data_IF_846690367137
#
_entry.id   IF_846690367137
#
_cell.length_a   1.000
_cell.length_b   1.000
_cell.length_c   1.000
_cell.angle_alpha   90.00
_cell.angle_beta   90.00
_cell.angle_gamma   90.00
#
_symmetry.space_group_name_H-M   'P 1'
#
loop_
_entity.id
_entity.type
_entity.pdbx_description
1 polymer ?
#
# COMPACT_ATOMS: atom_id res chain seq x y z
N UNK A 1 -1.38 -7.51 -31.52
CA UNK A 1 -1.07 -8.23 -30.63
C UNK A 1 -0.09 -7.75 -29.40
N UNK A 2 -0.66 -7.45 -28.42
CA UNK A 2 1.13 -6.82 -27.39
C UNK A 2 0.16 -6.28 -25.99
N UNK A 3 -1.46 -7.13 -25.35
CA UNK A 3 -1.68 -6.69 -24.15
C UNK A 3 -1.79 -7.45 -23.28
N UNK A 4 -1.03 -8.92 -23.27
CA UNK A 4 -1.01 -9.88 -22.42
C UNK A 4 -0.36 -9.43 -20.75
N UNK A 5 1.02 -9.06 -20.95
CA UNK A 5 2.26 -9.18 -19.91
C UNK A 5 1.88 -8.47 -18.84
N UNK A 6 1.02 -7.46 -18.55
CA UNK A 6 0.89 -6.16 -17.18
C UNK A 6 0.16 -6.27 -16.56
N UNK A 7 -0.90 -7.95 -16.62
CA UNK A 7 -1.94 -8.33 -15.65
C UNK A 7 -1.18 -8.61 -14.13
N UNK A 8 -0.15 -9.36 -14.32
CA UNK A 8 -0.07 -10.15 -13.14
C UNK A 8 0.96 -8.91 -11.47
N UNK A 9 1.69 -7.98 -12.49
CA UNK A 9 2.59 -6.91 -11.70
C UNK A 9 1.13 -6.05 -10.55
N UNK A 10 0.00 -5.62 -11.56
CA UNK A 10 -1.03 -4.75 -10.60
C UNK A 10 -1.70 -5.74 -9.99
N UNK A 11 -2.17 -6.53 -9.59
CA UNK A 11 -2.20 -7.13 -8.38
C UNK A 11 -1.49 -7.22 -6.83
N UNK A 12 -0.25 -6.95 -7.08
CA UNK A 12 0.61 -7.14 -6.29
C UNK A 12 0.50 -5.87 -5.77
N UNK A 13 0.16 -4.86 -6.48
CA UNK A 13 0.50 -3.58 -6.05
C UNK A 13 -0.95 -2.86 -5.38
N UNK A 14 -1.30 -3.50 -6.00
CA UNK A 14 -3.11 -2.82 -5.43
C UNK A 14 -3.74 -3.53 -4.29
N UNK A 15 -2.94 -4.85 -3.43
CA UNK A 15 -2.89 -5.56 -2.26
C UNK A 15 -1.79 -4.33 -1.33
N UNK A 16 -1.06 -4.16 -1.78
CA UNK A 16 -0.99 -3.32 -1.00
C UNK A 16 -0.93 -2.23 0.10
N UNK A 17 -1.83 -1.47 -1.06
CA UNK A 17 -2.33 -0.01 -0.45
C UNK A 17 -3.77 -0.36 0.41
N UNK A 18 -4.35 -1.32 0.28
CA UNK A 18 -5.58 -2.04 1.46
C UNK A 18 -5.07 -1.95 2.76
N UNK A 19 -4.00 -2.47 3.36
CA UNK A 19 -3.67 -2.92 4.96
C UNK A 19 -3.33 -2.17 5.72
N UNK A 20 -2.74 -1.26 5.51
CA UNK A 20 -1.83 0.06 5.78
C UNK A 20 -2.17 1.55 6.24
N UNK A 21 -3.23 2.01 6.39
CA UNK A 21 -3.82 3.29 6.96
C UNK A 21 -2.75 4.08 8.45
N UNK A 22 -1.57 4.00 8.48
CA UNK A 22 -0.76 4.21 9.57
C UNK A 22 0.06 5.31 9.34
N UNK A 23 0.14 6.62 10.00
CA UNK A 23 1.02 7.97 10.07
C UNK A 23 2.79 7.50 10.47
N UNK A 24 3.41 7.04 9.52
CA UNK A 24 4.32 6.97 9.39
C UNK A 24 4.87 8.46 9.61
N UNK A 25 5.39 8.75 11.09
CA UNK A 25 6.14 9.76 12.00
C UNK A 25 7.49 9.55 11.64
N UNK A 26 8.44 10.26 11.10
CA UNK A 26 9.71 10.10 10.88
C UNK A 26 10.67 10.58 12.39
N UNK A 27 10.59 9.40 13.28
CA UNK A 27 11.78 9.59 14.36
C UNK A 27 13.31 9.02 14.06
N UNK A 28 14.55 9.77 13.99
CA UNK A 28 15.75 9.73 13.87
C UNK A 28 16.32 8.19 14.50
N UNK A 29 17.00 7.47 14.24
CA UNK A 29 17.18 6.30 14.46
C UNK A 29 18.08 6.37 15.61
N UNK A 30 18.27 5.75 16.82
CA UNK A 30 19.05 5.43 17.94
C UNK A 30 19.57 4.12 18.05
N UNK A 31 20.93 3.46 17.47
CA UNK A 31 21.29 2.49 17.52
C UNK A 31 21.27 1.56 18.77
N UNK A 32 20.38 0.74 19.21
CA UNK A 32 20.01 -0.46 20.36
C UNK A 32 20.87 -1.51 19.82
N UNK A 33 22.28 -2.19 20.92
CA UNK A 33 22.90 -2.89 20.55
C UNK A 33 22.20 -4.44 20.74
N UNK A 34 22.66 -5.59 20.26
CA UNK A 34 21.64 -6.86 20.31
C UNK A 34 21.59 -7.36 21.63
N UNK A 35 22.88 -6.83 22.96
CA UNK A 35 22.82 -7.10 24.09
C UNK A 35 21.45 -6.88 25.22
N UNK A 36 20.34 -6.18 24.24
CA UNK A 36 19.59 -5.05 24.98
C UNK A 36 18.08 -6.03 24.50
N UNK A 37 17.82 -6.88 23.68
CA UNK A 37 17.01 -7.81 23.31
C UNK A 37 17.18 -8.84 25.28
N UNK A 38 17.95 -9.52 24.81
CA UNK A 38 18.50 -10.22 26.22
C UNK A 38 17.98 -9.78 27.52
N UNK A 39 18.68 -8.66 28.02
CA UNK A 39 18.18 -7.90 28.55
C UNK A 39 16.77 -7.57 29.50
N UNK A 40 16.18 -6.94 28.14
CA UNK A 40 14.56 -6.86 28.41
C UNK A 40 13.48 -7.95 28.73
N UNK A 41 14.64 -9.18 27.62
CA UNK A 41 13.71 -11.00 28.32
C UNK A 41 14.11 -11.06 29.95
N UNK A 42 14.98 -10.30 29.99
CA UNK A 42 15.33 -11.08 31.47
C UNK A 42 14.60 -10.00 32.71
N UNK A 43 14.28 -8.74 32.23
CA UNK A 43 13.00 -7.54 32.76
C UNK A 43 11.86 -8.28 32.83
N UNK A 44 11.36 -8.70 31.74
CA UNK A 44 9.65 -9.29 31.49
C UNK A 44 9.82 -10.71 32.39
N UNK A 45 10.73 -11.26 32.84
CA UNK A 45 11.21 -12.37 33.69
C UNK A 45 11.34 -12.23 35.33
N UNK A 46 11.58 -11.24 35.71
CA UNK A 46 11.42 -10.45 37.06
C UNK A 46 10.52 -9.21 37.49
N UNK A 47 9.87 -10.05 37.93
CA UNK A 47 8.54 -9.54 38.92
C UNK A 47 8.85 -7.92 39.10
N UNK A 48 8.32 -7.11 38.04
CA UNK A 48 8.37 -5.47 38.09
C UNK A 48 7.42 -5.16 38.98
N UNK A 49 8.13 -4.20 40.01
CA UNK A 49 7.55 -3.87 40.98
C UNK A 49 6.03 -2.73 40.60
N UNK A 50 5.73 -2.41 39.17
CA UNK A 50 4.49 -1.94 38.06
C UNK A 50 4.11 -2.10 37.20
N UNK A 51 2.50 -1.77 37.09
CA UNK A 51 2.08 -1.95 35.48
C UNK A 51 2.72 -1.11 34.77
N UNK A 52 3.23 -0.15 34.69
CA UNK A 52 3.75 0.86 34.43
C UNK A 52 5.48 0.84 33.69
N UNK A 53 6.19 -0.34 34.38
CA UNK A 53 7.21 -1.03 34.14
C UNK A 53 7.33 -1.76 33.14
N UNK A 54 6.00 -2.50 33.16
CA UNK A 54 5.24 -3.53 32.56
C UNK A 54 5.21 -3.09 30.87
N UNK A 55 4.47 -1.89 30.86
CA UNK A 55 4.29 -1.42 30.24
C UNK A 55 5.14 -0.68 28.94
N UNK A 56 6.27 0.09 30.10
CA UNK A 56 7.80 0.59 29.10
C UNK A 56 8.41 -0.77 28.69
N UNK A 57 8.18 -1.95 29.04
CA UNK A 57 9.69 -3.38 28.78
C UNK A 57 8.53 -3.32 27.11
N UNK A 58 7.14 -3.32 27.32
CA UNK A 58 6.56 -3.90 25.98
C UNK A 58 6.93 -2.31 25.06
N UNK A 59 6.47 -1.73 25.14
CA UNK A 59 6.91 -0.64 24.39
C UNK A 59 8.34 -0.45 23.77
N UNK A 60 9.01 -0.90 24.97
CA UNK A 60 10.80 -1.11 24.15
C UNK A 60 10.76 -1.96 23.30
N UNK A 61 9.85 -3.60 23.40
CA UNK A 61 10.26 -4.26 22.23
C UNK A 61 9.47 -3.98 20.92
N UNK A 62 8.43 -3.29 21.25
CA UNK A 62 7.31 -2.84 20.20
C UNK A 62 8.97 -1.75 19.27
N UNK A 63 9.42 -1.11 20.20
CA UNK A 63 10.50 -0.10 19.04
C UNK A 63 11.20 -0.62 18.72
N UNK A 64 12.03 -1.56 19.37
CA UNK A 64 13.02 -2.71 19.05
C UNK A 64 12.54 -3.31 17.32
N UNK A 65 11.48 -3.55 17.58
CA UNK A 65 10.81 -5.16 16.74
C UNK A 65 10.57 -3.64 15.29
N UNK A 66 10.78 -2.50 15.45
CA UNK A 66 10.40 -1.46 14.34
C UNK A 66 11.93 -1.12 13.81
N UNK A 67 12.58 -1.12 14.75
CA UNK A 67 14.18 -0.48 14.34
C UNK A 67 14.59 -1.67 13.82
N UNK A 68 14.33 -3.00 14.42
CA UNK A 68 14.94 -3.86 13.31
C UNK A 68 14.37 -4.27 11.90
N UNK A 69 13.31 -4.15 11.97
CA UNK A 69 12.46 -4.47 10.49
C UNK A 69 13.14 -2.93 9.31
N UNK A 70 13.35 -2.36 10.04
CA UNK A 70 14.52 -0.77 9.37
C UNK A 70 15.61 -0.98 8.75
N UNK A 71 16.27 -1.97 9.07
CA UNK A 71 17.83 -2.07 9.41
C UNK A 71 17.80 -3.60 8.68
N UNK A 72 16.36 -3.96 8.12
CA UNK A 72 16.44 -5.91 7.27
C UNK A 72 16.42 -7.05 8.26
N UNK A 73 16.16 -6.59 9.58
CA UNK A 73 17.00 -7.79 10.57
C UNK A 73 15.66 -8.04 10.74
N UNK A 74 14.64 -8.66 9.94
CA UNK A 74 13.40 -9.53 10.09
C UNK A 74 13.49 -10.74 11.42
N UNK A 75 14.43 -11.64 11.48
CA UNK A 75 14.68 -12.71 12.20
C UNK A 75 14.48 -12.08 13.49
N UNK A 76 15.41 -11.07 13.93
CA UNK A 76 15.57 -10.48 15.14
C UNK A 76 13.88 -9.83 15.22
N UNK A 77 13.52 -8.99 14.22
CA UNK A 77 12.27 -8.26 14.57
C UNK A 77 11.17 -8.87 14.82
N UNK A 78 11.06 -10.21 14.23
CA UNK A 78 9.77 -11.48 14.70
C UNK A 78 9.76 -11.77 15.79
N UNK A 79 11.25 -11.81 16.58
CA UNK A 79 11.45 -12.26 18.18
C UNK A 79 10.49 -11.05 18.77
N UNK A 80 11.53 -9.80 19.01
CA UNK A 80 11.04 -8.89 19.61
C UNK A 80 9.60 -8.06 19.63
N UNK A 81 8.75 -8.44 18.26
CA UNK A 81 7.46 -8.17 17.91
C UNK A 81 6.74 -9.39 18.77
N UNK A 82 7.26 -10.53 19.05
CA UNK A 82 6.21 -11.55 19.75
C UNK A 82 6.59 -11.31 21.22
N UNK A 83 7.30 -11.15 21.81
CA UNK A 83 7.95 -10.37 23.28
C UNK A 83 6.76 -9.25 23.47
N UNK A 84 7.17 -8.37 22.68
CA UNK A 84 5.84 -7.15 22.68
C UNK A 84 4.56 -7.61 22.64
N UNK A 85 3.81 -8.31 21.69
CA UNK A 85 2.51 -9.10 21.99
C UNK A 85 2.10 -10.01 22.90
N UNK A 86 3.13 -10.47 23.46
CA UNK A 86 3.08 -11.37 24.84
C UNK A 86 2.54 -10.36 25.85
N UNK A 87 3.74 -9.25 25.80
CA UNK A 87 3.81 -8.28 27.00
C UNK A 87 2.87 -7.64 27.36
N UNK A 88 2.12 -6.61 26.38
CA UNK A 88 0.63 -6.01 26.04
C UNK A 88 -0.21 -7.35 26.41
N UNK A 89 -0.39 -8.56 25.88
CA UNK A 89 -1.52 -9.62 26.58
C UNK A 89 -1.79 -9.62 27.82
N UNK A 90 -0.63 -9.74 28.34
CA UNK A 90 -0.39 -10.13 29.66
C UNK A 90 -0.75 -8.80 30.85
N UNK A 91 -0.32 -7.35 30.02
CA UNK A 91 -1.12 -5.84 30.56
C UNK A 91 -2.56 -5.69 30.37
N UNK A 92 -3.16 -6.45 29.15
CA UNK A 92 -4.81 -6.11 29.01
C UNK A 92 -4.56 -4.83 27.89
N UNK A 93 -3.71 -4.66 27.36
CA UNK A 93 -3.34 -3.59 26.79
C UNK A 93 -3.71 -4.47 24.65
N UNK A 94 -4.53 -4.63 24.37
CA UNK A 94 -5.26 -5.13 23.13
C UNK A 94 -4.53 -3.86 22.02
N UNK A 95 -4.20 -2.64 22.02
CA UNK A 95 -4.28 -1.83 21.27
C UNK A 95 -2.67 -2.12 20.82
N UNK A 96 -1.77 -2.02 21.93
CA UNK A 96 -0.38 -2.61 21.87
C UNK A 96 -0.13 -3.56 21.49
N UNK A 97 -0.71 -4.67 21.77
CA UNK A 97 -0.67 -6.11 21.35
C UNK A 97 -1.21 -6.19 19.48
N UNK A 98 -2.30 -5.59 19.59
CA UNK A 98 -2.86 -5.26 17.73
C UNK A 98 -1.86 -4.67 16.95
N UNK A 99 -0.90 -3.75 17.25
CA UNK A 99 0.39 -2.79 16.76
C UNK A 99 1.67 -3.40 16.47
N UNK A 100 2.00 -4.67 17.60
CA UNK A 100 2.64 -5.60 17.59
C UNK A 100 2.37 -6.80 16.53
N UNK A 101 0.74 -7.69 16.66
CA UNK A 101 0.76 -8.60 15.38
C UNK A 101 0.42 -7.40 14.11
N UNK A 102 -0.20 -6.19 13.22
CA UNK A 102 0.34 -5.65 12.39
C UNK A 102 1.45 -6.03 12.01
N UNK A 103 2.72 -5.31 12.29
CA UNK A 103 3.60 -5.73 12.16
C UNK A 103 4.66 -6.55 11.90
N UNK A 104 3.76 -8.08 12.73
CA UNK A 104 4.34 -9.37 12.45
C UNK A 104 3.83 -9.64 11.18
N UNK A 105 2.50 -9.66 10.66
CA UNK A 105 1.66 -9.77 9.48
C UNK A 105 2.20 -9.22 8.55
N UNK A 106 3.13 -8.35 8.72
CA UNK A 106 3.88 -7.69 7.43
C UNK A 106 5.21 -8.32 6.95
N UNK A 107 5.82 -8.26 7.96
CA UNK A 107 6.83 -9.14 7.74
C UNK A 107 6.30 -10.45 7.15
N UNK A 108 5.66 -11.17 7.97
CA UNK A 108 5.43 -12.73 7.14
C UNK A 108 5.05 -12.24 6.37
N UNK A 109 4.10 -11.81 5.42
CA UNK A 109 3.33 -11.52 4.43
C UNK A 109 4.49 -11.04 3.09
N UNK A 110 5.70 -9.87 3.42
CA UNK A 110 7.13 -9.74 2.74
C UNK A 110 7.66 -10.93 2.63
N UNK A 111 7.86 -12.17 3.21
CA UNK A 111 8.88 -13.10 3.33
C UNK A 111 8.41 -14.17 2.66
N UNK A 112 6.41 -13.90 2.06
CA UNK A 112 5.97 -15.11 1.41
C UNK A 112 5.84 -15.97 2.40
N UNK A 113 5.89 -16.38 3.54
CA UNK A 113 5.53 -17.12 4.89
C UNK A 113 4.13 -16.90 5.56
N UNK A 114 3.40 -16.83 4.26
CA UNK A 114 1.77 -16.77 4.32
C UNK A 114 0.85 -17.64 5.48
N UNK A 115 1.44 -18.59 5.85
CA UNK A 115 1.03 -19.53 6.64
C UNK A 115 1.20 -18.75 8.34
N UNK A 116 2.39 -18.28 8.85
CA UNK A 116 2.60 -17.83 9.95
C UNK A 116 2.31 -16.46 9.85
N UNK A 117 2.11 -15.55 8.71
CA UNK A 117 1.33 -14.61 8.90
C UNK A 117 -0.22 -14.64 9.30
N UNK A 118 -1.14 -15.61 8.28
CA UNK A 118 -2.20 -16.54 8.70
C UNK A 118 -2.64 -16.95 10.37
N UNK A 119 -1.44 -17.81 11.14
CA UNK A 119 -1.43 -17.95 12.27
C UNK A 119 -1.59 -16.60 13.42
N UNK A 120 -0.48 -15.48 12.64
CA UNK A 120 -0.91 -13.92 13.55
C UNK A 120 -2.23 -13.78 13.45
N UNK A 121 -2.48 -13.82 12.11
CA UNK A 121 -4.21 -12.85 12.22
C UNK A 121 -5.33 -13.91 12.98
N UNK A 122 -4.91 -15.13 13.25
CA UNK A 122 -6.15 -16.15 13.56
C UNK A 122 -5.91 -16.04 14.67
N UNK A 123 -4.69 -16.19 15.36
CA UNK A 123 -4.93 -15.85 17.05
C UNK A 123 -4.94 -14.24 17.74
N UNK A 124 -4.88 -13.21 16.63
CA UNK A 124 -5.55 -11.46 17.13
C UNK A 124 -7.06 -12.05 17.17
N UNK A 125 -7.26 -12.31 16.34
CA UNK A 125 -9.12 -13.05 15.92
C UNK A 125 -10.13 -13.76 16.76
N UNK A 126 -9.23 -15.21 17.66
CA UNK A 126 -9.16 -15.39 18.67
C UNK A 126 -9.23 -14.57 19.89
N UNK A 127 -7.96 -13.44 20.43
CA UNK A 127 -8.10 -13.05 21.17
C UNK A 127 -9.17 -12.15 21.11
N UNK A 128 -9.74 -11.73 20.09
CA UNK A 128 -10.39 -10.33 19.87
C UNK A 128 -12.27 -11.09 19.40
N UNK A 129 -12.61 -11.80 19.72
CA UNK A 129 -13.60 -12.68 20.17
C UNK A 129 -13.60 -13.39 21.45
N UNK A 130 -12.91 -13.41 22.21
CA UNK A 130 -12.92 -13.82 23.37
C UNK A 130 -13.10 -12.64 24.45
N UNK A 131 -12.40 -11.35 23.86
CA UNK A 131 -13.01 -10.00 24.56
C UNK A 131 -14.03 -9.30 24.18
N UNK A 132 -14.94 -10.04 23.35
CA UNK A 132 -16.20 -9.23 22.27
C UNK A 132 -15.73 -8.23 21.93
N UNK A 133 -14.40 -8.13 21.50
CA UNK A 133 -13.69 -6.28 20.69
C UNK A 133 -14.41 -6.40 19.23
N UNK A 134 -15.42 -6.16 18.59
CA UNK A 134 -16.14 -6.11 17.57
C UNK A 134 -14.79 -5.59 16.42
N UNK A 135 -14.62 -4.29 16.79
CA UNK A 135 -13.93 -3.43 16.12
C UNK A 135 -12.25 -4.46 15.89
N UNK A 136 -11.45 -5.15 16.36
CA UNK A 136 -10.71 -5.96 16.64
C UNK A 136 -10.72 -7.26 15.42
N UNK A 137 -12.20 -7.84 15.85
CA UNK A 137 -12.56 -8.71 14.93
C UNK A 137 -13.20 -8.43 13.46
N UNK A 138 -13.30 -7.33 13.60
CA UNK A 138 -13.42 -6.85 11.84
C UNK A 138 -11.89 -7.02 10.85
N UNK A 139 -11.07 -6.04 12.34
CA UNK A 139 -9.73 -5.72 11.66
C UNK A 139 -8.77 -7.12 11.20
N UNK A 140 -8.99 -7.78 12.10
CA UNK A 140 -8.50 -9.37 11.99
C UNK A 140 -9.05 -9.87 10.83
N UNK A 141 -10.34 -10.15 10.41
CA UNK A 141 -11.08 -10.21 9.31
C UNK A 141 -10.88 -10.52 8.21
N UNK A 142 -10.78 -8.74 8.09
CA UNK A 142 -9.94 -7.95 6.90
C UNK A 142 -8.86 -8.53 6.79
N UNK A 143 -7.74 -8.36 7.69
CA UNK A 143 -6.41 -8.78 7.31
C UNK A 143 -6.35 -10.61 6.87
N UNK A 144 -7.27 -11.49 7.15
CA UNK A 144 -6.96 -12.54 7.09
C UNK A 144 -7.59 -12.94 5.74
N UNK A 145 -8.69 -11.96 4.95
CA UNK A 145 -9.33 -12.17 3.80
C UNK A 145 -8.37 -11.33 2.83
N UNK A 146 -7.71 -10.42 3.03
CA UNK A 146 -6.14 -9.93 2.62
C UNK A 146 -4.69 -10.87 2.37
N UNK A 147 -4.37 -11.64 3.28
CA UNK A 147 -3.81 -12.58 3.34
C UNK A 147 -4.33 -14.06 2.15
N UNK A 148 -5.58 -13.98 2.36
CA UNK A 148 -6.02 -14.82 1.19
C UNK A 148 -6.22 -14.73 -0.26
N UNK A 149 -6.53 -13.43 -0.03
CA UNK A 149 -6.02 -12.67 -1.84
C UNK A 149 -4.60 -12.59 -1.99
N UNK A 150 -3.51 -12.15 -0.91
CA UNK A 150 -2.26 -12.54 -1.44
C UNK A 150 -1.57 -13.84 -1.84
N UNK A 151 -2.11 -14.92 -1.32
CA UNK A 151 -2.17 -16.38 -1.72
C UNK A 151 -2.28 -16.65 -2.65
N UNK A 152 -3.74 -15.97 -3.22
CA UNK A 152 -4.82 -16.35 -4.37
C UNK A 152 -5.71 -17.19 -3.93
N UNK A 153 -5.94 -17.52 -2.37
CA UNK A 153 -7.01 -18.47 -1.96
C UNK A 153 -8.35 -17.44 -1.45
N UNK A 154 -9.03 -16.72 -2.98
CA UNK A 154 -10.40 -16.39 -2.84
C UNK A 154 -11.30 -16.55 -2.20
N UNK A 155 -11.53 -17.89 -2.09
CA UNK A 155 -12.37 -18.19 -1.10
C UNK A 155 -12.48 -18.38 0.61
N UNK A 156 -11.45 -18.02 0.76
CA UNK A 156 -10.84 -17.70 1.92
C UNK A 156 -10.90 -16.35 2.36
N UNK A 157 -10.44 -15.53 1.28
CA UNK A 157 -10.64 -13.79 1.24
C UNK A 157 -11.94 -13.29 1.55
N UNK A 158 -13.19 -14.00 0.75
CA UNK A 158 -14.33 -13.88 0.33
C UNK A 158 -15.21 -14.35 1.59
N UNK A 159 -14.59 -15.54 2.28
CA UNK A 159 -15.57 -16.02 3.46
C UNK A 159 -15.09 -14.70 4.65
N UNK A 160 -13.89 -14.62 4.99
CA UNK A 160 -13.64 -13.71 6.01
C UNK A 160 -13.87 -12.28 5.66
N UNK A 161 -14.09 -11.67 4.75
CA UNK A 161 -14.85 -10.55 4.33
C UNK A 161 -15.89 -9.89 4.55
N UNK A 162 -16.73 -11.23 4.50
CA UNK A 162 -18.06 -11.30 4.15
C UNK A 162 -18.56 -11.32 6.45
N UNK A 163 -17.66 -12.19 6.56
CA UNK A 163 -17.93 -12.45 8.16
C UNK A 163 -17.49 -11.05 8.69
N UNK A 164 -15.93 -10.23 8.58
CA UNK A 164 -16.19 -8.90 8.99
C UNK A 164 -17.40 -7.72 8.62
N UNK A 165 -17.87 -7.92 7.10
CA UNK A 165 -18.72 -7.25 7.06
C UNK A 165 -20.25 -7.40 7.87
N UNK A 166 -20.69 -8.25 7.95
CA UNK A 166 -20.91 -9.58 8.91
C UNK A 166 -21.27 -8.71 10.30
N UNK A 167 -20.50 -8.25 11.14
CA UNK A 167 -19.96 -7.83 12.24
C UNK A 167 -20.26 -6.53 11.86
N UNK A 168 -19.69 -5.73 10.84
CA UNK A 168 -19.51 -4.20 11.22
C UNK A 168 -21.01 -3.91 10.77
N UNK A 169 -22.12 -4.58 10.10
CA UNK A 169 -23.64 -4.48 10.18
C UNK A 169 -24.17 -4.48 11.49
N UNK A 170 -23.94 -5.62 12.20
CA UNK A 170 -24.74 -5.85 13.44
C UNK A 170 -24.15 -4.71 14.70
N UNK A 171 -23.21 -4.12 14.27
CA UNK A 171 -22.48 -2.70 14.97
C UNK A 171 -22.56 -1.49 15.07
N UNK A 172 -23.17 -1.08 13.53
CA UNK A 172 -23.46 0.01 12.71
C UNK A 172 -22.29 0.56 12.82
N UNK A 173 -20.97 -0.24 12.43
CA UNK A 173 -19.75 0.45 12.30
C UNK A 173 -19.66 1.10 10.63
N UNK A 174 -19.62 2.12 10.61
CA UNK A 174 -19.40 2.44 9.02
C UNK A 174 -17.76 2.03 8.47
N UNK A 175 -16.93 2.39 9.21
CA UNK A 175 -15.91 2.11 9.39
C UNK A 175 -15.47 0.59 8.27
N UNK A 176 -16.29 0.14 9.04
CA UNK A 176 -16.41 -1.27 9.07
C UNK A 176 -16.52 -1.75 7.82
N UNK A 177 -17.82 -1.29 7.53
CA UNK A 177 -18.61 -1.46 6.52
C UNK A 177 -18.43 -1.23 5.91
N UNK A 178 -17.29 0.36 5.27
CA UNK A 178 -16.66 1.05 4.00
C UNK A 178 -15.08 0.09 4.10
N UNK A 179 -14.60 -0.83 4.84
CA UNK A 179 -13.90 -1.22 4.95
C UNK A 179 -13.73 -2.93 4.12
N UNK A 180 -14.49 -3.70 4.46
CA UNK A 180 -15.33 -5.22 4.28
C UNK A 180 -15.76 -5.01 3.16
N UNK A 181 -16.43 -3.66 2.33
CA UNK A 181 -17.24 -3.43 1.31
C UNK A 181 -15.91 -3.46 0.54
N UNK A 182 -15.33 -2.28 0.56
CA UNK A 182 -14.05 -1.93 -0.39
C UNK A 182 -13.08 -3.53 -0.65
N UNK A 183 -12.97 -4.54 0.27
CA UNK A 183 -12.40 -5.73 0.06
C UNK A 183 -12.96 -6.30 -0.91
N UNK A 184 -13.97 -6.83 -0.89
CA UNK A 184 -15.10 -7.87 -1.41
C UNK A 184 -14.88 -6.68 -2.97
N UNK A 185 -14.63 -5.51 -3.18
CA UNK A 185 -14.74 -4.62 -4.42
C UNK A 185 -13.40 -5.28 -5.32
N UNK A 186 -12.35 -5.66 -4.43
CA UNK A 186 -11.22 -6.37 -4.69
C UNK A 186 -11.29 -7.83 -5.29
N UNK A 187 -11.31 -8.25 -4.79
CA UNK A 187 -12.22 -9.66 -5.22
C UNK A 187 -13.01 -9.93 -6.23
N UNK A 188 -14.11 -8.97 -6.63
CA UNK A 188 -14.95 -8.89 -7.86
C UNK A 188 -14.15 -8.18 -8.78
N UNK A 189 -12.90 -7.46 -8.87
CA UNK A 189 -12.23 -7.08 -9.50
C UNK A 189 -11.04 -7.89 -10.16
N UNK A 190 -10.30 -9.05 -9.21
CA UNK A 190 -9.75 -10.30 -9.68
C UNK A 190 -10.41 -10.87 -9.77
N UNK A 191 -11.85 -11.48 -10.28
CA UNK A 191 -12.52 -12.17 -10.92
C UNK A 191 -13.38 -11.70 -12.17
N UNK A 192 -12.91 -10.57 -12.27
CA UNK A 192 -13.46 -9.41 -13.81
C UNK A 192 -14.59 -9.25 -13.81
N UNK A 193 -15.55 -8.99 -12.34
CA UNK A 193 -16.55 -8.65 -12.06
C UNK A 193 -16.99 -7.15 -12.02
N UNK A 194 -16.56 -6.76 -13.35
CA UNK A 194 -16.79 -5.62 -13.17
C UNK A 194 -18.12 -4.84 -12.61
N UNK A 195 -19.35 -5.31 -13.22
CA UNK A 195 -20.67 -4.52 -11.96
C UNK A 195 -20.50 -4.61 -10.90
N UNK A 196 -19.94 -5.90 -10.09
CA UNK A 196 -20.13 -6.31 -8.62
C UNK A 196 -18.99 -4.90 -8.23
N UNK A 197 -17.97 -5.34 -8.80
CA UNK A 197 -16.39 -4.39 -8.37
C UNK A 197 -17.29 -2.95 -8.13
N UNK A 198 -17.66 -2.66 -8.98
CA UNK A 198 -18.59 -1.11 -8.99
C UNK A 198 -19.08 -0.78 -7.95
N UNK A 199 -20.32 -1.91 -7.70
CA UNK A 199 -21.28 -1.63 -6.51
C UNK A 199 -20.18 -1.64 -5.27
N UNK A 200 -19.51 -2.55 -5.44
CA UNK A 200 -18.74 -2.48 -3.80
C UNK A 200 -18.13 -1.23 -3.26
N UNK A 201 -17.46 -0.84 -4.43
CA UNK A 201 -16.87 0.11 -4.35
C UNK A 201 -17.44 1.70 -4.42
N UNK A 202 -18.62 1.73 -4.71
CA UNK A 202 -19.60 3.00 -4.59
C UNK A 202 -20.24 3.42 -2.97
N UNK A 203 -20.58 1.57 -2.68
CA UNK A 203 -20.91 1.70 -0.68
C UNK A 203 -20.06 1.97 -0.32
N UNK A 204 -18.83 1.50 -0.39
CA UNK A 204 -17.70 1.09 -0.03
C UNK A 204 -17.32 3.02 0.56
N UNK A 205 -17.09 3.58 -0.76
CA UNK A 205 -16.86 5.14 -0.45
C UNK A 205 -17.70 5.60 0.61
N UNK A 206 -19.23 5.71 0.29
CA UNK A 206 -19.77 6.26 0.92
C UNK A 206 -19.66 6.15 2.31
N UNK A 207 -19.33 4.78 2.91
CA UNK A 207 -19.67 4.16 4.53
C UNK A 207 -17.96 5.27 4.69
N UNK A 208 -16.71 5.02 3.75
CA UNK A 208 -15.73 5.49 4.19
C UNK A 208 -15.46 6.72 4.52
N UNK A 209 -16.62 7.66 3.66
CA UNK A 209 -16.60 9.33 3.62
C UNK A 209 -17.38 9.95 5.40
N UNK A 210 -18.55 8.97 5.35
CA UNK A 210 -19.07 9.03 6.38
C UNK A 210 -18.82 8.62 7.60
N UNK A 211 -17.65 7.64 8.10
CA UNK A 211 -16.58 7.34 8.93
C UNK A 211 -15.83 8.30 8.98
N UNK A 212 -15.50 9.32 7.71
CA UNK A 212 -14.18 10.62 8.00
C UNK A 212 -12.77 9.62 7.82
N UNK A 213 -13.20 8.04 7.31
CA UNK A 213 -11.97 7.06 6.86
C UNK A 213 -11.62 7.94 5.62
N UNK A 214 -10.63 9.19 5.54
CA UNK A 214 -10.41 9.72 4.27
C UNK A 214 -9.26 9.02 3.63
N UNK A 215 -8.30 8.14 4.13
CA UNK A 215 -7.41 7.55 3.49
C UNK A 215 -7.53 6.50 2.65
N UNK A 216 -8.80 5.73 3.47
CA UNK A 216 -9.60 4.43 2.97
C UNK A 216 -10.66 4.41 1.90
N UNK A 217 -11.21 6.30 1.69
CA UNK A 217 -12.00 6.78 0.54
C UNK A 217 -10.73 6.74 -0.75
N UNK A 218 -10.19 7.67 -0.27
CA UNK A 218 -8.76 7.75 -1.65
C UNK A 218 -8.59 6.59 -2.05
N UNK A 219 -8.46 5.57 -0.96
CA UNK A 219 -7.77 3.82 -2.22
C UNK A 219 -9.08 3.47 -2.49
N UNK A 220 -10.63 3.72 -2.08
CA UNK A 220 -11.56 3.09 -2.68
C UNK A 220 -12.07 3.84 -4.10
N UNK A 221 -12.08 5.19 -4.19
CA UNK A 221 -11.92 6.20 -5.22
C UNK A 221 -10.76 5.80 -6.47
N UNK A 222 -9.79 5.80 -5.84
CA UNK A 222 -8.52 5.06 -7.29
C UNK A 222 -8.97 3.46 -7.47
N UNK A 223 -9.73 2.75 -6.62
CA UNK A 223 -10.40 1.28 -7.38
C UNK A 223 -11.41 1.65 -8.19
N UNK A 224 -12.53 2.39 -8.08
CA UNK A 224 -13.85 3.28 -8.47
C UNK A 224 -12.93 3.31 -9.52
N UNK A 225 -12.10 4.38 -10.09
CA UNK A 225 -11.60 4.82 -10.99
C UNK A 225 -10.94 4.10 -12.39
N UNK A 226 -10.26 3.20 -11.24
CA UNK A 226 -10.08 1.58 -12.46
C UNK A 226 -11.08 1.02 -12.69
N UNK A 227 -11.83 0.92 -12.26
CA UNK A 227 -13.49 0.03 -12.68
C UNK A 227 -14.14 0.71 -13.61
N UNK A 228 -14.56 2.17 -13.51
CA UNK A 228 -14.62 2.81 -14.19
C UNK A 228 -14.18 3.10 -15.89
N UNK A 229 -13.19 3.37 -15.84
CA UNK A 229 -12.16 3.02 -16.77
C UNK A 229 -12.13 1.59 -17.62
N UNK A 230 -11.91 0.60 -17.01
CA UNK A 230 -12.59 -0.74 -17.30
C UNK A 230 -14.40 -0.56 -18.14
N UNK A 231 -14.96 0.00 -17.69
CA UNK A 231 -16.29 -0.23 -18.07
C UNK A 231 -16.21 0.87 -19.11
N UNK A 232 -15.50 1.42 -19.60
CA UNK A 232 -15.52 2.44 -20.69
C UNK A 232 -15.89 4.09 -20.31
N UNK A 233 -16.61 4.14 -18.66
CA UNK A 233 -16.90 5.28 -18.26
C UNK A 233 -16.10 6.55 -17.75
N UNK A 234 -15.26 7.24 -18.85
CA UNK A 234 -14.09 7.82 -18.71
C UNK A 234 -14.16 8.92 -17.86
N UNK A 235 -15.66 9.80 -18.08
CA UNK A 235 -15.92 10.67 -16.88
C UNK A 235 -16.07 10.31 -15.37
N UNK A 236 -16.28 9.43 -15.65
CA UNK A 236 -16.62 8.53 -13.60
C UNK A 236 -15.46 8.31 -13.28
N UNK A 237 -14.63 7.61 -14.41
CA UNK A 237 -12.75 7.64 -13.59
C UNK A 237 -12.16 8.96 -13.31
N UNK A 238 -12.16 9.43 -14.13
CA UNK A 238 -11.89 10.53 -13.73
C UNK A 238 -11.93 11.64 -12.71
N UNK A 239 -13.33 11.52 -12.76
CA UNK A 239 -14.18 12.05 -11.27
C UNK A 239 -13.59 11.36 -10.52
N UNK A 240 -13.28 10.00 -10.03
CA UNK A 240 -12.73 9.27 -8.79
C UNK A 240 -11.87 9.04 -8.94
N UNK A 241 -10.74 9.19 -9.64
CA UNK A 241 -9.11 9.63 -9.46
C UNK A 241 -8.97 10.76 -9.28
N UNK A 242 -9.58 11.89 -9.34
CA UNK A 242 -9.59 13.65 -8.93
C UNK A 242 -9.76 13.58 -7.43
N UNK A 243 -10.89 12.94 -7.01
CA UNK A 243 -11.42 13.01 -6.07
C UNK A 243 -10.44 12.10 -5.05
N UNK A 244 -9.90 11.06 -4.85
CA UNK A 244 -8.25 10.08 -4.45
C UNK A 244 -7.33 11.18 -4.36
N UNK A 245 -7.30 11.91 -6.16
CA UNK A 245 -5.64 12.51 -5.32
C UNK A 245 -5.73 13.62 -4.55
N UNK A 246 -7.30 14.16 -4.38
CA UNK A 246 -7.37 15.38 -3.88
C UNK A 246 -7.00 14.79 -2.12
N UNK A 247 -8.07 13.89 -2.02
CA UNK A 247 -7.72 13.60 -0.52
C UNK A 247 -6.24 13.04 -0.50
N UNK A 248 -5.76 12.09 -1.26
CA UNK A 248 -4.30 12.16 -1.17
C UNK A 248 -3.45 12.96 -0.75
N UNK A 249 -3.56 14.02 -1.30
CA UNK A 249 -2.97 15.26 -0.87
C UNK A 249 -2.86 16.15 0.20
N UNK A 250 -4.57 15.82 1.02
CA UNK A 250 -4.62 16.39 2.05
C UNK A 250 -4.06 15.64 2.78
N UNK A 251 -3.99 14.61 2.83
CA UNK A 251 -2.97 13.58 3.98
C UNK A 251 -2.05 13.38 3.67
N UNK A 252 -1.61 14.15 2.62
CA UNK A 252 0.18 13.85 2.62
C UNK A 252 0.20 12.39 2.22
N UNK A 253 0.04 11.81 1.44
CA UNK A 253 -0.11 10.17 1.16
C UNK A 253 0.38 10.28 -0.23
N UNK A 254 2.11 10.22 -0.71
CA UNK A 254 2.36 9.93 -1.84
C UNK A 254 2.02 8.83 -2.72
N UNK A 255 1.47 7.51 -1.82
CA UNK A 255 1.44 6.17 -2.66
C UNK A 255 -0.11 6.24 -3.13
N UNK A 256 -1.14 7.14 -2.70
CA UNK A 256 -2.07 7.18 -3.16
C UNK A 256 -2.26 8.25 -4.27
N UNK A 257 -1.33 9.34 -4.18
CA UNK A 257 -1.51 10.09 -4.79
C UNK A 257 -0.90 9.62 -5.95
N UNK A 258 0.15 9.12 -6.17
CA UNK A 258 0.86 8.33 -7.16
C UNK A 258 0.18 7.48 -7.79
N UNK A 259 -0.86 6.75 -7.35
CA UNK A 259 -1.95 5.75 -8.18
C UNK A 259 -2.84 6.79 -9.24
N UNK A 260 -3.43 7.19 -8.06
CA UNK A 260 -4.24 8.53 -8.94
C UNK A 260 -3.99 8.92 -9.89
N UNK A 261 -2.93 9.79 -9.95
CA UNK A 261 -1.91 10.51 -11.22
C UNK A 261 -1.71 9.23 -12.48
N UNK A 262 -1.09 8.38 -11.87
CA UNK A 262 -1.11 7.09 -13.15
C UNK A 262 -2.67 6.87 -13.64
N UNK A 263 -3.42 6.50 -12.62
CA UNK A 263 -4.81 6.38 -13.12
C UNK A 263 -5.41 7.72 -14.97
N UNK A 264 -5.14 8.94 -14.43
CA UNK A 264 -5.30 10.30 -14.87
C UNK A 264 -4.60 10.23 -16.03
N UNK A 265 -3.24 10.43 -15.99
CA UNK A 265 -2.08 9.92 -17.27
C UNK A 265 -2.71 8.81 -18.11
N UNK A 266 -3.06 7.56 -17.73
CA UNK A 266 -3.44 6.70 -18.32
C UNK A 266 -4.51 7.04 -19.82
N UNK A 267 -5.87 7.90 -18.36
CA UNK A 267 -6.85 8.43 -19.30
C UNK A 267 -6.24 9.33 -20.38
N UNK A 268 -5.77 10.45 -20.14
CA UNK A 268 -5.29 11.70 -20.93
C UNK A 268 -4.55 11.33 -21.86
N UNK A 269 -3.73 10.52 -22.03
CA UNK A 269 -2.99 9.54 -22.72
C UNK A 269 -3.80 9.00 -24.15
N UNK A 270 -4.52 8.46 -23.36
CA UNK A 270 -5.44 7.68 -24.45
C UNK A 270 -6.27 8.60 -25.26
N UNK A 271 -6.80 9.47 -24.93
CA UNK A 271 -7.82 10.95 -24.99
C UNK A 271 -7.05 11.68 -26.48
N UNK A 272 -5.56 11.52 -26.07
CA UNK A 272 -4.59 12.57 -26.73
C UNK A 272 -5.11 14.55 -26.58
N UNK A 273 -5.25 14.20 -25.06
CA UNK A 273 -5.30 15.37 -24.68
C UNK A 273 -4.10 16.39 -23.83
N UNK A 274 -3.43 16.38 -24.51
CA UNK A 274 -1.69 16.98 -24.03
C UNK A 274 -1.80 17.31 -23.13
N UNK A 275 -2.89 18.77 -22.75
CA UNK A 275 -2.34 19.67 -22.11
C UNK A 275 -2.83 19.20 -20.35
N UNK A 276 -3.57 18.31 -20.63
CA UNK A 276 -3.77 17.33 -19.14
C UNK A 276 -2.91 16.78 -18.76
N UNK A 277 -2.62 15.56 -20.13
CA UNK A 277 -1.13 14.53 -20.14
C UNK A 277 -0.25 15.43 -19.00
N UNK A 278 0.22 16.47 -19.75
CA UNK A 278 1.14 17.11 -19.06
C UNK A 278 1.58 17.99 -17.97
N UNK A 279 0.28 18.51 -17.44
CA UNK A 279 0.16 18.50 -16.15
C UNK A 279 0.22 17.74 -15.34
N UNK A 280 -0.90 16.11 -16.05
CA UNK A 280 -0.18 14.93 -14.43
C UNK A 280 0.69 14.80 -14.63
N UNK A 281 1.77 14.60 -15.57
CA UNK A 281 3.02 13.73 -15.80
C UNK A 281 4.12 14.99 -14.53
N UNK A 282 3.97 16.23 -14.67
CA UNK A 282 4.86 17.34 -14.25
C UNK A 282 3.83 16.99 -12.87
N UNK A 283 2.32 17.19 -12.26
CA UNK A 283 2.42 16.53 -10.89
C UNK A 283 3.16 15.45 -10.24
N UNK A 284 3.49 14.47 -11.46
CA UNK A 284 4.26 12.75 -10.74
C UNK A 284 5.51 12.94 -10.50
N UNK A 285 6.14 14.03 -11.02
CA UNK A 285 7.97 14.74 -11.52
C UNK A 285 7.80 15.08 -9.95
N UNK A 286 6.96 16.25 -10.02
CA UNK A 286 7.14 16.90 -8.39
C UNK A 286 7.28 16.23 -6.90
N UNK A 287 6.47 15.21 -7.01
CA UNK A 287 5.49 13.84 -6.07
C UNK A 287 6.55 13.09 -6.17
N UNK A 288 7.68 12.90 -7.25
CA UNK A 288 9.17 11.97 -6.96
C UNK A 288 10.12 12.76 -6.25
N UNK A 289 10.13 14.00 -6.33
CA UNK A 289 11.51 15.17 -6.35
C UNK A 289 11.10 15.29 -4.76
N UNK A 290 9.82 15.60 -4.29
CA UNK A 290 9.05 15.36 -2.41
C UNK A 290 9.48 14.34 -1.67
N UNK A 291 9.14 12.75 -2.73
CA UNK A 291 9.73 11.42 -1.80
C UNK A 291 11.07 11.42 -1.92
N UNK A 292 11.65 11.72 -2.77
CA UNK A 292 13.10 10.87 -3.21
C UNK A 292 13.17 9.55 -3.78
N UNK A 293 12.08 9.58 -4.30
CA UNK A 293 12.13 8.11 -4.96
C UNK A 293 12.48 8.50 -6.46
N UNK A 294 13.98 8.32 -6.95
CA UNK A 294 14.53 8.17 -8.39
C UNK A 294 14.25 6.80 -9.04
N UNK A 295 13.53 6.25 -8.46
CA UNK A 295 13.28 5.07 -9.40
C UNK A 295 11.75 5.41 -10.29
N UNK A 296 10.76 6.41 -9.30
CA UNK A 296 9.37 6.36 -9.51
C UNK A 296 9.57 7.61 -10.84
N UNK A 297 10.88 8.51 -10.32
CA UNK A 297 11.47 9.85 -11.24
C UNK A 297 11.75 9.41 -12.24
N UNK A 298 12.73 8.27 -12.66
CA UNK A 298 13.35 7.75 -13.42
C UNK A 298 12.10 6.58 -14.72
N UNK A 299 11.17 6.45 -14.15
CA UNK A 299 9.68 5.56 -14.83
C UNK A 299 9.29 6.81 -15.44
N UNK A 300 9.13 8.43 -15.10
CA UNK A 300 7.88 8.96 -15.44
C UNK A 300 8.77 9.65 -16.23
N UNK A 301 9.97 10.03 -15.79
CA UNK A 301 10.83 10.75 -17.45
C UNK A 301 10.84 10.12 -18.04
N UNK A 302 10.88 8.55 -18.09
CA UNK A 302 10.84 7.56 -19.46
C UNK A 302 9.88 7.67 -20.17
N UNK A 303 8.47 7.91 -19.32
CA UNK A 303 7.12 8.01 -19.91
C UNK A 303 6.71 9.30 -20.52
N UNK A 304 7.53 10.48 -20.38
CA UNK A 304 7.25 11.43 -20.83
C UNK A 304 8.33 11.88 -21.79
N UNK A 305 9.57 10.62 -22.01
CA UNK A 305 9.89 10.65 -22.93
C UNK A 305 9.69 9.94 -24.53
N UNK A 306 8.97 9.06 -24.00
CA UNK A 306 7.95 8.14 -24.76
C UNK A 306 6.76 9.02 -25.49
N UNK A 307 5.99 9.86 -24.76
CA UNK A 307 5.13 10.94 -25.10
C UNK A 307 5.46 11.51 -26.21
N UNK A 308 6.94 12.57 -25.54
CA UNK A 308 7.46 13.53 -26.84
C UNK A 308 7.56 12.66 -27.79
N UNK A 309 8.28 11.56 -28.18
CA UNK A 309 9.00 10.94 -29.58
C UNK A 309 7.93 10.10 -30.11
N UNK A 310 6.60 9.84 -29.32
CA UNK A 310 4.65 9.75 -30.12
C UNK A 310 4.19 11.00 -30.77
N UNK A 311 4.87 12.26 -30.26
CA UNK A 311 4.17 13.76 -30.46
C UNK A 311 5.40 14.15 -31.66
N UNK A 312 6.52 13.36 -32.07
CA UNK A 312 7.72 14.02 -32.45
C UNK A 312 8.44 15.20 -32.43
N UNK A 313 7.95 15.61 -30.81
CA UNK A 313 8.97 16.60 -30.44
C UNK A 313 10.19 15.58 -30.12
N UNK A 314 11.01 15.47 -30.87
CA UNK A 314 12.37 15.34 -30.69
C UNK A 314 13.63 15.32 -29.53
N UNK A 315 13.45 16.42 -30.10
CA UNK A 315 14.58 17.61 -28.75
C UNK A 315 13.72 16.74 -26.95
N UNK A 316 13.06 17.53 -26.83
CA UNK A 316 12.32 16.87 -25.80
C UNK A 316 12.47 15.73 -25.26
N UNK A 317 12.04 14.66 -26.54
CA UNK A 317 12.31 13.45 -25.59
C UNK A 317 13.35 13.12 -25.65
N UNK A 318 14.64 13.70 -25.93
CA UNK A 318 15.93 13.41 -26.66
C UNK A 318 16.22 13.68 -24.66
N UNK A 319 15.86 15.17 -24.13
CA UNK A 319 16.27 15.59 -22.50
C UNK A 319 15.59 14.80 -21.77
N UNK A 320 14.21 14.17 -21.94
CA UNK A 320 13.90 13.27 -20.87
C UNK A 320 14.27 11.91 -21.31
N UNK A 321 14.94 11.01 -21.95
CA UNK A 321 15.46 10.17 -21.87
C UNK A 321 16.77 10.03 -21.43
N UNK A 322 17.46 11.14 -21.53
CA UNK A 322 18.74 11.61 -21.10
C UNK A 322 18.75 11.72 -19.02
N UNK A 323 17.84 12.14 -19.16
CA UNK A 323 17.69 12.54 -17.41
C UNK A 323 17.31 11.03 -16.89
N UNK A 324 16.41 10.71 -17.71
CA UNK A 324 16.06 9.03 -17.23
C UNK A 324 17.57 8.18 -17.45
N UNK A 325 18.18 7.81 -18.02
CA UNK A 325 19.48 7.47 -18.39
C UNK A 325 20.53 7.65 -17.13
N UNK A 326 20.59 8.67 -17.08
CA UNK A 326 21.28 9.30 -15.28
C UNK A 326 20.72 8.46 -14.42
N UNK A 327 19.40 8.89 -14.39
CA UNK A 327 19.28 8.13 -12.93
C UNK A 327 19.30 6.34 -12.79
N UNK A 328 18.88 5.98 -14.15
CA UNK A 328 19.34 4.87 -14.42
C UNK A 328 20.49 4.11 -13.83
N UNK A 329 22.01 5.04 -14.69
CA UNK A 329 22.93 4.67 -13.89
C UNK A 329 23.25 4.68 -12.47
N UNK A 330 22.82 5.95 -11.84
CA UNK A 330 22.88 5.89 -10.42
C UNK A 330 22.29 4.74 -10.00
N UNK A 331 21.16 4.43 -10.41
CA UNK A 331 20.27 3.02 -9.71
C UNK A 331 20.95 1.77 -10.01
N UNK A 332 21.81 1.90 -10.64
CA UNK A 332 22.48 0.65 -11.07
C UNK A 332 21.84 -0.30 -12.43
N UNK A 333 20.76 0.36 -13.24
CA UNK A 333 19.73 -0.56 -13.60
C UNK A 333 19.94 -0.89 -15.22
N UNK A 334 21.50 -1.82 -15.07
CA UNK A 334 21.67 -2.62 -16.35
C UNK A 334 20.70 -2.50 -17.56
N UNK A 335 19.67 -3.00 -17.13
CA UNK A 335 18.88 -3.46 -18.70
C UNK A 335 17.89 -1.94 -18.76
N UNK A 336 17.83 -1.31 -17.88
CA UNK A 336 16.77 0.52 -18.14
C UNK A 336 17.70 1.09 -19.32
N UNK A 337 19.29 0.69 -18.82
CA UNK A 337 20.45 1.68 -19.34
C UNK A 337 20.37 1.00 -20.79
N UNK A 338 20.90 0.13 -21.21
CA UNK A 338 20.95 -0.68 -22.63
C UNK A 338 19.51 0.15 -23.28
N UNK A 339 18.19 -0.05 -23.08
CA UNK A 339 17.33 0.68 -23.73
C UNK A 339 17.26 2.12 -24.09
N UNK A 340 17.34 2.72 -22.81
CA UNK A 340 17.71 4.28 -22.97
C UNK A 340 18.67 4.78 -23.69
N UNK A 341 20.00 3.86 -24.04
CA UNK A 341 20.87 4.28 -24.96
C UNK A 341 20.61 4.33 -26.16
N UNK A 342 19.80 2.99 -26.39
CA UNK A 342 19.00 2.61 -27.65
C UNK A 342 18.44 3.73 -28.47
N UNK A 343 17.57 3.99 -27.62
CA UNK A 343 16.38 5.19 -27.61
C UNK A 343 17.15 6.54 -28.03
N UNK A 344 18.38 7.21 -26.99
CA UNK A 344 19.01 7.99 -27.31
C UNK A 344 19.97 8.05 -28.26
N UNK A 345 20.20 7.04 -28.83
CA UNK A 345 21.41 7.21 -30.20
C UNK A 345 20.49 7.35 -31.58
N UNK A 346 19.12 6.49 -31.95
CA UNK A 346 18.27 6.89 -32.66
C UNK A 346 17.88 8.04 -32.64
N UNK A 347 17.31 8.89 -31.57
CA UNK A 347 17.12 10.57 -31.29
C UNK A 347 17.82 10.69 -31.98
N UNK A 348 19.70 10.80 -31.74
CA UNK A 348 20.37 11.67 -32.03
C UNK A 348 20.41 11.63 -33.74
N UNK A 349 20.74 10.46 -34.34
CA UNK A 349 20.45 10.39 -35.86
C UNK A 349 19.50 11.17 -36.31
N UNK A 350 18.01 10.60 -35.64
CA UNK A 350 16.76 12.00 -36.22
C UNK A 350 17.05 13.66 -35.80
N UNK A 351 17.42 13.90 -35.06
CA UNK A 351 17.63 15.53 -34.50
C UNK A 351 18.96 16.00 -35.89
N UNK A 352 20.04 14.70 -36.16
CA UNK A 352 20.91 15.31 -37.19
C UNK A 352 20.46 15.20 -38.38
N UNK A 353 19.25 14.83 -39.28
CA UNK A 353 18.79 14.85 -40.17
C UNK A 353 17.61 15.76 -40.59
#
# INVERSE_FOLDING_TARGET
MGLQNLGLNRLSMILWVACFGGCVGFVAPSFIAPSQAASLTEQLHTPPDSIRQRQDVADQFLLLGREQIHSGDYPNAIVALKEAANAYHYLGDFVGMGEAYEQLVRIYSDLGQYRDAERVVRQQLAIARSNLNFSDQILALNNLGTLGLQNGDLEMARAAFSEGLTIAQDIDSERGIGLSMSNLGLIATAQGQTNDARKYYEVAANYRARARDFAGQANTDSNLGDVYLAAGEIRKAIGAYRLSLSLARDLNDPYIQMRALDGLITIYRQRDEPRELYKYLESRIALTLETDDDWQRLVTLRTLGEIYEENGDLEQAYKAFSQAFSLAQQLERKTVQADLSNRLRSLSIALDE
#
